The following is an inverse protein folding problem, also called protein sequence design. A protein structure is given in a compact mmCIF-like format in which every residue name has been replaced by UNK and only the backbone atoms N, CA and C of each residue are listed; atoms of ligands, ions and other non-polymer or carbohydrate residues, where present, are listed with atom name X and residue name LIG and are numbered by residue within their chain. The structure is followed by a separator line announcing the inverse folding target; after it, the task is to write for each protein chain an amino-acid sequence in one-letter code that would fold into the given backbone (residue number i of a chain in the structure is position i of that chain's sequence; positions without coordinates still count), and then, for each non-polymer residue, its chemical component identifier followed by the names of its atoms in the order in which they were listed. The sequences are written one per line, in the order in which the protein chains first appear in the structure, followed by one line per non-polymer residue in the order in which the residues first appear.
data_IF_444142699246
#
_entry.id   IF_444142699246
#
_cell.length_a   1.000
_cell.length_b   1.000
_cell.length_c   1.000
_cell.angle_alpha   90.00
_cell.angle_beta   90.00
_cell.angle_gamma   90.00
#
_symmetry.space_group_name_H-M   'P 1'
#
loop_
_entity.id
_entity.type
_entity.pdbx_description
1 polymer ?
#
# COMPACT_ATOMS: atom_id res chain seq x y z
N UNK A 1 27.41 5.76 -60.37
CA UNK A 1 27.62 5.25 -58.28
C UNK A 1 26.47 5.92 -56.93
N UNK A 2 27.12 7.34 -57.49
CA UNK A 2 26.46 7.96 -56.18
C UNK A 2 24.85 8.48 -56.08
N UNK A 3 24.66 8.14 -57.12
CA UNK A 3 22.80 8.16 -56.99
C UNK A 3 22.64 7.08 -56.60
N UNK A 4 22.88 5.72 -57.27
CA UNK A 4 22.48 4.66 -56.17
C UNK A 4 22.30 4.03 -55.08
N UNK A 5 23.48 4.47 -54.57
CA UNK A 5 23.66 4.36 -52.72
C UNK A 5 22.83 5.60 -52.03
N UNK A 6 22.35 6.64 -52.11
CA UNK A 6 21.45 8.12 -52.22
C UNK A 6 19.96 6.93 -52.07
N UNK A 7 19.48 5.81 -52.94
CA UNK A 7 18.44 5.54 -53.28
C UNK A 7 18.08 4.15 -52.38
N UNK A 8 19.25 3.20 -52.17
CA UNK A 8 19.18 2.21 -51.22
C UNK A 8 19.28 2.27 -50.47
N UNK A 9 20.17 3.73 -49.36
CA UNK A 9 20.08 4.30 -48.44
C UNK A 9 18.82 4.40 -47.78
N UNK A 10 18.37 5.47 -48.77
CA UNK A 10 16.99 5.84 -48.28
C UNK A 10 15.90 4.70 -48.01
N UNK A 11 15.84 3.87 -48.71
CA UNK A 11 14.98 3.21 -48.79
C UNK A 11 15.20 2.11 -47.57
N UNK A 12 16.40 1.60 -47.49
CA UNK A 12 17.16 1.04 -46.02
C UNK A 12 16.18 1.57 -44.96
N UNK A 13 16.27 3.06 -45.00
CA UNK A 13 15.69 3.94 -43.66
C UNK A 13 14.29 3.75 -43.45
N UNK A 14 13.81 3.72 -44.82
CA UNK A 14 12.35 3.85 -44.60
C UNK A 14 11.89 2.57 -43.94
N UNK A 15 12.84 1.60 -44.35
CA UNK A 15 11.84 0.55 -43.61
C UNK A 15 12.54 0.04 -42.11
N UNK A 16 13.70 0.62 -41.92
CA UNK A 16 14.20 0.80 -40.10
C UNK A 16 13.06 1.64 -39.51
N UNK A 17 12.58 3.22 -40.13
CA UNK A 17 11.25 3.91 -39.41
C UNK A 17 10.20 3.19 -39.12
N UNK A 18 10.56 2.22 -40.84
CA UNK A 18 9.04 1.47 -40.36
C UNK A 18 8.84 0.41 -39.85
N UNK A 19 10.14 -0.51 -39.24
CA UNK A 19 10.05 -1.65 -38.70
C UNK A 19 10.36 -1.13 -36.86
N UNK A 20 10.88 0.43 -36.79
CA UNK A 20 10.61 1.14 -35.68
C UNK A 20 9.08 1.52 -35.54
N UNK A 21 8.55 1.56 -36.05
CA UNK A 21 6.77 2.53 -36.20
C UNK A 21 6.48 1.46 -35.83
N UNK A 22 6.51 0.40 -36.33
CA UNK A 22 5.90 -1.46 -35.95
C UNK A 22 6.02 -1.66 -34.34
N UNK A 23 7.30 -1.36 -34.06
CA UNK A 23 7.45 -1.62 -32.62
C UNK A 23 7.50 -0.60 -31.53
N UNK A 24 7.25 0.40 -31.98
CA UNK A 24 6.65 1.55 -31.10
C UNK A 24 5.39 1.80 -30.45
N UNK A 25 4.34 0.53 -30.92
CA UNK A 25 2.84 0.28 -30.23
C UNK A 25 3.13 -1.11 -29.14
N UNK A 26 2.63 -1.04 -27.96
CA UNK A 26 3.01 -2.17 -27.39
C UNK A 26 1.54 -2.00 -27.13
N UNK A 27 1.19 -3.70 -27.58
CA UNK A 27 -0.05 -4.37 -27.53
C UNK A 27 -0.66 -4.44 -25.89
N UNK A 28 -2.13 -4.28 -25.84
CA UNK A 28 -2.85 -4.42 -24.57
C UNK A 28 -2.91 -5.49 -24.01
N UNK A 29 -2.24 -5.97 -23.00
CA UNK A 29 -2.05 -7.15 -21.95
C UNK A 29 -3.71 -7.57 -21.68
N UNK A 30 -4.46 -8.65 -22.29
CA UNK A 30 -5.41 -8.76 -21.35
C UNK A 30 -5.33 -10.12 -20.67
N UNK A 31 -5.88 -10.00 -19.71
CA UNK A 31 -6.01 -11.46 -18.82
C UNK A 31 -7.47 -12.11 -19.19
N UNK A 32 -7.46 -13.65 -19.58
CA UNK A 32 -8.27 -14.23 -20.20
C UNK A 32 -8.73 -15.10 -18.77
N UNK A 33 -10.10 -14.38 -18.42
CA UNK A 33 -10.73 -15.12 -17.49
C UNK A 33 -11.54 -16.49 -17.62
N UNK A 34 -11.23 -17.32 -17.35
CA UNK A 34 -11.88 -18.97 -17.00
C UNK A 34 -13.28 -18.75 -15.72
N UNK A 35 -14.17 -19.07 -15.84
CA UNK A 35 -14.85 -19.59 -14.62
C UNK A 35 -15.49 -21.18 -14.84
N UNK A 36 -15.10 -21.93 -13.92
CA UNK A 36 -15.57 -23.60 -14.29
C UNK A 36 -16.55 -23.66 -12.89
N UNK A 37 -18.00 -23.52 -12.64
CA UNK A 37 -18.79 -23.81 -11.89
C UNK A 37 -19.61 -25.64 -11.67
N UNK A 38 -18.65 -25.98 -10.24
CA UNK A 38 -18.75 -27.32 -9.76
C UNK A 38 -20.09 -27.56 -8.93
N UNK A 39 -20.93 -27.93 -8.98
CA UNK A 39 -22.51 -28.36 -8.28
C UNK A 39 -21.92 -29.58 -7.41
N UNK A 40 -22.36 -30.11 -6.50
CA UNK A 40 -22.43 -31.14 -5.85
C UNK A 40 -23.98 -31.83 -6.29
N UNK A 41 -23.61 -33.37 -6.20
CA UNK A 41 -25.15 -34.48 -6.38
C UNK A 41 -25.88 -34.31 -5.63
N UNK A 42 -25.77 -33.43 -4.26
CA UNK A 42 -26.54 -33.41 -3.21
C UNK A 42 -27.85 -32.26 -3.66
N UNK A 43 -27.04 -31.35 -4.34
CA UNK A 43 -27.47 -29.89 -4.73
C UNK A 43 -28.68 -29.96 -5.56
N UNK A 44 -28.53 -31.15 -6.46
CA UNK A 44 -29.06 -31.20 -7.73
C UNK A 44 -30.53 -32.14 -7.15
N UNK A 45 -30.52 -32.67 -5.91
CA UNK A 45 -31.45 -33.64 -4.96
C UNK A 45 -32.08 -32.76 -4.77
N UNK A 46 -31.92 -31.51 -4.20
CA UNK A 46 -32.63 -30.85 -2.92
C UNK A 46 -33.74 -29.78 -4.08
N UNK A 47 -33.70 -30.05 -5.87
CA UNK A 47 -34.53 -28.46 -6.25
C UNK A 47 -35.44 -28.85 -7.35
N UNK A 48 -36.27 -28.92 -7.22
CA UNK A 48 -37.05 -28.31 -8.78
C UNK A 48 -37.38 -27.06 -9.07
N UNK A 49 -36.26 -25.83 -8.74
CA UNK A 49 -36.38 -24.55 -8.76
C UNK A 49 -35.92 -24.11 -10.22
N UNK A 50 -36.58 -23.50 -10.74
CA UNK A 50 -35.89 -22.72 -11.97
C UNK A 50 -34.78 -21.88 -11.85
N UNK A 51 -34.78 -21.18 -11.29
CA UNK A 51 -33.49 -20.54 -10.11
C UNK A 51 -31.86 -21.17 -10.51
N UNK A 52 -32.08 -22.59 -9.56
CA UNK A 52 -30.42 -23.09 -9.45
C UNK A 52 -30.78 -23.55 -10.37
N UNK A 53 -31.32 -24.34 -11.70
CA UNK A 53 -30.88 -24.56 -12.87
C UNK A 53 -30.74 -23.15 -13.82
N UNK A 54 -30.61 -21.88 -13.25
CA UNK A 54 -30.12 -21.19 -13.88
C UNK A 54 -28.74 -21.04 -13.57
N UNK A 55 -28.54 -20.81 -12.15
CA UNK A 55 -27.11 -20.80 -12.21
C UNK A 55 -26.18 -22.06 -12.47
N UNK A 56 -26.49 -23.59 -12.48
CA UNK A 56 -25.80 -24.40 -12.56
C UNK A 56 -26.00 -25.02 -13.66
N UNK A 57 -26.38 -24.50 -14.79
CA UNK A 57 -26.90 -25.15 -16.11
C UNK A 57 -26.56 -23.97 -17.13
N UNK A 58 -26.76 -22.52 -16.74
CA UNK A 58 -26.80 -21.64 -18.27
C UNK A 58 -25.08 -21.31 -17.53
N UNK A 59 -24.84 -20.67 -18.92
CA UNK A 59 -23.64 -19.90 -19.62
C UNK A 59 -23.94 -18.57 -18.61
N UNK A 60 -25.56 -18.43 -18.33
CA UNK A 60 -25.65 -17.02 -18.48
C UNK A 60 -24.67 -16.51 -16.58
N UNK A 61 -24.75 -17.45 -16.20
CA UNK A 61 -24.44 -16.64 -14.97
C UNK A 61 -22.83 -16.69 -14.56
N UNK A 62 -22.21 -17.91 -15.27
CA UNK A 62 -20.76 -18.24 -16.00
C UNK A 62 -20.33 -16.46 -16.35
N UNK A 63 -21.20 -16.21 -17.66
CA UNK A 63 -21.14 -14.97 -18.41
C UNK A 63 -21.22 -13.69 -17.29
N UNK A 64 -22.13 -13.55 -16.42
CA UNK A 64 -22.35 -12.89 -16.12
C UNK A 64 -21.24 -12.67 -14.54
N UNK A 65 -20.52 -13.79 -14.29
CA UNK A 65 -19.52 -13.46 -13.39
C UNK A 65 -18.12 -13.60 -13.73
N UNK A 66 -18.13 -13.71 -15.26
CA UNK A 66 -16.89 -13.44 -16.06
C UNK A 66 -16.72 -11.47 -16.61
N UNK A 67 -17.84 -10.91 -16.93
CA UNK A 67 -17.86 -9.95 -17.10
C UNK A 67 -17.83 -9.15 -16.00
N UNK A 68 -18.53 -9.78 -14.57
CA UNK A 68 -18.16 -8.73 -13.16
C UNK A 68 -17.04 -8.58 -13.03
N UNK A 69 -15.94 -10.01 -13.25
CA UNK A 69 -14.56 -10.11 -12.56
C UNK A 69 -14.24 -9.34 -13.57
N UNK A 70 -13.99 -9.53 -15.30
CA UNK A 70 -13.67 -8.12 -16.04
C UNK A 70 -13.99 -6.97 -15.83
N UNK A 71 -14.96 -6.71 -15.56
CA UNK A 71 -15.23 -5.18 -15.29
C UNK A 71 -14.24 -4.70 -14.30
N UNK A 72 -14.50 -5.46 -12.62
CA UNK A 72 -13.92 -5.02 -11.75
C UNK A 72 -12.22 -4.99 -11.70
N UNK A 73 -11.91 -5.82 -12.56
CA UNK A 73 -10.30 -5.92 -12.54
C UNK A 73 -9.88 -4.90 -14.26
N UNK A 74 -10.49 -4.57 -14.76
CA UNK A 74 -10.57 -4.06 -16.12
C UNK A 74 -10.71 -2.35 -15.38
N UNK A 75 -11.41 -2.20 -14.77
CA UNK A 75 -11.29 -0.95 -12.75
C UNK A 75 -9.97 -1.09 -12.43
N UNK A 76 -9.71 -2.20 -11.84
CA UNK A 76 -8.10 -1.99 -11.20
C UNK A 76 -7.05 -2.39 -12.25
N UNK A 77 -7.18 -1.93 -13.40
CA UNK A 77 -5.71 -1.91 -14.23
C UNK A 77 -4.93 -2.85 -14.11
N UNK A 78 -5.48 -4.31 -14.46
CA UNK A 78 -4.13 -5.25 -14.43
C UNK A 78 -3.57 -5.27 -15.41
N UNK A 79 -3.11 -4.42 -16.45
CA UNK A 79 -2.17 -3.80 -17.33
C UNK A 79 -1.15 -3.67 -16.39
N UNK A 80 -0.77 -2.89 -14.68
CA UNK A 80 0.53 -2.90 -14.29
C UNK A 80 1.01 -3.64 -13.91
N UNK A 81 0.51 -5.22 -13.58
CA UNK A 81 0.28 -6.18 -12.92
C UNK A 81 2.22 -6.64 -13.83
N UNK A 82 1.41 -6.19 -15.29
CA UNK A 82 2.48 -7.50 -16.42
C UNK A 82 3.36 -6.33 -17.38
N UNK A 83 3.20 -5.01 -16.96
CA UNK A 83 3.94 -3.68 -17.47
C UNK A 83 5.46 -3.50 -17.17
N UNK A 84 6.49 -4.03 -17.89
CA UNK A 84 8.16 -3.54 -17.38
C UNK A 84 7.93 -2.08 -18.67
N UNK A 85 7.52 -1.15 -19.70
CA UNK A 85 7.82 -0.68 -20.66
C UNK A 85 6.48 0.06 -20.73
N UNK A 86 6.97 1.62 -21.19
CA UNK A 86 6.27 2.72 -21.28
C UNK A 86 6.13 2.61 -22.72
N UNK A 87 4.50 2.25 -22.98
CA UNK A 87 4.19 2.49 -25.00
C UNK A 87 2.83 2.47 -25.00
N UNK A 88 2.71 3.54 -26.13
CA UNK A 88 1.11 3.92 -26.32
C UNK A 88 0.31 2.70 -26.84
N UNK A 89 -1.00 2.87 -26.40
CA UNK A 89 -1.62 1.41 -26.30
C UNK A 89 -2.44 1.44 -28.05
N UNK A 90 -1.97 0.23 -28.69
CA UNK A 90 -2.41 -0.25 -29.82
C UNK A 90 -4.07 -0.50 -29.60
N UNK A 91 -5.08 -0.90 -30.74
CA UNK A 91 -6.84 -1.33 -30.56
C UNK A 91 -6.78 -2.58 -30.03
N UNK A 92 -5.45 -3.36 -30.58
CA UNK A 92 -5.39 -5.27 -30.70
C UNK A 92 -5.40 -5.48 -29.29
N UNK A 93 -5.71 -6.40 -28.91
CA UNK A 93 -5.83 -7.37 -27.55
C UNK A 93 -4.87 -8.74 -27.87
N UNK A 94 -4.33 -9.32 -26.71
CA UNK A 94 -3.36 -10.80 -26.47
C UNK A 94 -3.57 -10.88 -25.49
N UNK A 95 -4.16 -12.34 -24.84
CA UNK A 95 -3.91 -13.12 -23.78
C UNK A 95 -2.46 -12.89 -23.25
N UNK A 96 -1.93 -12.01 -21.93
CA UNK A 96 -0.95 -12.44 -21.49
C UNK A 96 -0.58 -13.37 -20.33
N UNK A 97 -2.16 -13.95 -19.66
CA UNK A 97 -2.30 -14.73 -18.51
C UNK A 97 -3.63 -14.96 -18.23
N UNK A 98 -3.98 -15.86 -17.70
CA UNK A 98 -5.18 -16.70 -17.16
C UNK A 98 -5.31 -16.66 -15.97
N UNK A 99 -6.97 -16.19 -15.84
CA UNK A 99 -7.43 -15.92 -14.51
C UNK A 99 -8.49 -17.20 -14.38
N UNK A 100 -7.96 -18.54 -13.98
CA UNK A 100 -9.19 -19.66 -13.76
C UNK A 100 -9.35 -19.68 -12.31
N UNK A 101 -10.54 -19.68 -12.23
CA UNK A 101 -11.59 -19.55 -11.22
C UNK A 101 -12.93 -21.12 -11.56
N UNK A 102 -12.55 -21.74 -9.73
CA UNK A 102 -13.43 -23.29 -9.98
C UNK A 102 -14.23 -22.57 -8.95
N UNK A 103 -15.61 -22.80 -8.56
CA UNK A 103 -16.30 -22.20 -8.45
C UNK A 103 -17.35 -23.54 -7.55
N UNK A 104 -16.76 -23.96 -6.38
CA UNK A 104 -17.35 -25.27 -5.69
C UNK A 104 -18.68 -24.76 -4.88
N UNK A 105 -19.92 -25.34 -5.08
CA UNK A 105 -21.23 -24.92 -4.86
C UNK A 105 -21.29 -26.06 -3.78
N UNK A 106 -21.37 -25.46 -2.19
CA UNK A 106 -22.02 -25.98 -1.06
C UNK A 106 -22.77 -26.56 -0.58
N UNK A 107 -24.15 -25.09 -0.90
CA UNK A 107 -25.34 -25.73 -0.42
C UNK A 107 -26.04 -23.85 -0.89
N UNK A 108 -27.49 -24.43 -1.04
CA UNK A 108 -28.31 -23.17 -1.12
C UNK A 108 -29.51 -23.02 -0.62
N UNK A 109 -30.10 -22.54 0.38
CA UNK A 109 -31.08 -22.73 0.83
C UNK A 109 -32.16 -21.35 0.74
N UNK A 110 -32.70 -21.49 1.19
CA UNK A 110 -33.86 -20.07 1.73
C UNK A 110 -33.92 -19.72 3.06
N UNK A 111 -33.70 -18.67 3.47
CA UNK A 111 -33.93 -18.20 4.48
C UNK A 111 -34.88 -17.00 4.77
N UNK A 112 -35.64 -17.04 5.54
CA UNK A 112 -37.12 -16.06 5.94
C UNK A 112 -36.28 -15.11 7.29
N UNK A 113 -36.90 -13.98 7.36
CA UNK A 113 -36.62 -13.24 8.45
C UNK A 113 -37.96 -12.28 8.33
N UNK A 114 -38.39 -12.71 9.77
CA UNK A 114 -39.54 -12.13 10.06
C UNK A 114 -39.01 -10.51 10.80
N UNK A 115 -39.54 -9.59 10.41
CA UNK A 115 -38.99 -8.53 10.67
C UNK A 115 -40.62 -7.66 10.71
N UNK A 116 -39.91 -7.12 12.39
CA UNK A 116 -41.38 -6.15 12.85
C UNK A 116 -41.60 -4.84 12.50
N UNK A 117 -40.55 -4.08 11.89
CA UNK A 117 -40.36 -2.62 11.90
C UNK A 117 -39.57 -2.23 10.32
N UNK A 118 -40.21 -1.56 9.47
CA UNK A 118 -39.94 -1.28 7.94
C UNK A 118 -39.24 0.58 8.38
N UNK A 119 -38.74 0.86 7.34
CA UNK A 119 -37.96 2.08 7.77
C UNK A 119 -39.37 3.07 7.01
N UNK A 120 -39.53 4.19 7.54
CA UNK A 120 -40.84 5.35 6.84
C UNK A 120 -39.87 6.88 7.37
N UNK A 121 -39.15 7.60 6.76
CA UNK A 121 -38.74 8.34 7.62
C UNK A 121 -39.95 9.67 7.07
N UNK A 122 -41.32 9.47 6.77
CA UNK A 122 -41.97 10.38 6.36
C UNK A 122 -43.28 10.47 7.55
N UNK A 123 -43.58 9.42 8.09
CA UNK A 123 -44.60 9.27 8.48
C UNK A 123 -44.44 8.02 9.73
N UNK A 124 -43.16 7.50 10.03
CA UNK A 124 -42.56 6.36 10.77
C UNK A 124 -43.37 7.29 12.53
N UNK A 125 -43.59 6.08 13.01
CA UNK A 125 -43.88 6.58 15.09
C UNK A 125 -43.08 6.15 15.43
N UNK A 126 -41.53 5.73 15.02
CA UNK A 126 -40.61 4.68 15.92
C UNK A 126 -39.28 5.42 15.18
N UNK A 127 -38.38 5.49 16.28
CA UNK A 127 -37.05 5.43 15.99
C UNK A 127 -36.29 3.99 16.49
N UNK A 128 -34.87 3.92 15.82
CA UNK A 128 -34.23 2.46 16.22
C UNK A 128 -33.08 3.68 17.39
N UNK A 129 -33.24 2.91 18.52
CA UNK A 129 -31.73 3.43 19.35
C UNK A 129 -31.59 2.53 20.63
N UNK A 130 -30.22 2.21 20.52
CA UNK A 130 -29.70 1.30 21.39
C UNK A 130 -30.47 -0.05 21.13
N UNK A 131 -30.24 -0.45 20.14
CA UNK A 131 -30.86 -1.53 20.00
C UNK A 131 -32.55 -2.11 20.55
N UNK A 132 -33.30 -1.01 20.38
CA UNK A 132 -34.73 -0.79 20.56
C UNK A 132 -35.29 0.16 19.95
N UNK A 133 -36.68 0.16 19.05
CA UNK A 133 -37.43 0.83 18.51
C UNK A 133 -38.48 1.23 19.48
N UNK A 134 -38.28 2.63 19.76
CA UNK A 134 -38.97 3.22 20.36
C UNK A 134 -39.91 4.51 19.85
N UNK A 135 -41.29 4.38 20.38
CA UNK A 135 -42.00 5.50 19.65
C UNK A 135 -41.88 6.47 20.02
N UNK A 136 -42.16 7.36 19.61
CA UNK A 136 -41.64 9.21 19.24
C UNK A 136 -43.20 9.83 19.10
N UNK A 137 -42.62 11.07 20.01
CA UNK A 137 -44.03 12.21 19.58
C UNK A 137 -44.03 12.67 18.31
N UNK A 138 -45.01 12.27 17.35
CA UNK A 138 -45.02 13.36 16.28
C UNK A 138 -44.64 14.96 15.79
N UNK A 139 -43.90 14.92 14.71
CA UNK A 139 -44.69 16.78 14.43
C UNK A 139 -43.73 17.91 15.62
N UNK A 140 -43.12 16.91 16.80
CA UNK A 140 -42.03 17.54 17.78
C UNK A 140 -40.54 17.92 17.64
N UNK A 141 -39.96 18.73 17.40
CA UNK A 141 -38.38 18.14 17.16
C UNK A 141 -37.46 18.97 18.46
N UNK A 142 -36.75 19.05 18.82
CA UNK A 142 -36.27 19.87 19.69
C UNK A 142 -34.63 19.66 19.47
N UNK A 143 -34.14 20.93 20.05
CA UNK A 143 -32.75 21.17 19.82
C UNK A 143 -32.20 20.92 21.56
N UNK A 144 -30.92 20.68 21.99
CA UNK A 144 -30.19 21.30 23.08
C UNK A 144 -29.36 22.39 23.09
N UNK A 145 -29.58 22.87 24.14
CA UNK A 145 -29.24 24.56 24.66
C UNK A 145 -28.22 24.27 25.47
N UNK A 146 -27.29 23.18 25.72
CA UNK A 146 -26.31 22.85 26.83
C UNK A 146 -27.06 22.72 28.22
N UNK A 147 -28.52 22.68 28.83
CA UNK A 147 -29.11 22.28 29.77
C UNK A 147 -30.50 21.54 29.75
N UNK A 148 -31.54 21.94 28.49
CA UNK A 148 -32.64 21.87 28.27
C UNK A 148 -32.44 21.17 26.93
N UNK A 149 -33.60 20.51 26.40
CA UNK A 149 -34.37 20.29 25.02
C UNK A 149 -35.50 21.29 25.14
N UNK A 150 -35.46 22.11 24.20
CA UNK A 150 -36.47 23.01 23.37
C UNK A 150 -36.79 22.79 22.40
N UNK A 151 -38.07 22.99 22.50
CA UNK A 151 -39.10 22.87 21.05
C UNK A 151 -38.29 24.20 19.71
N UNK A 152 -37.73 23.03 18.23
CA UNK A 152 -37.59 23.98 17.79
C UNK A 152 -37.40 23.47 16.23
N UNK A 153 -38.08 23.81 15.41
CA UNK A 153 -38.30 22.97 14.10
C UNK A 153 -37.06 22.39 13.59
N UNK A 154 -35.56 23.27 13.91
CA UNK A 154 -34.77 22.89 13.11
C UNK A 154 -34.09 21.56 14.09
N UNK A 155 -34.83 20.95 15.14
CA UNK A 155 -33.95 20.40 16.34
C UNK A 155 -33.81 19.37 15.48
N UNK A 156 -33.02 18.61 16.28
CA UNK A 156 -32.15 17.29 15.64
C UNK A 156 -32.40 15.82 16.34
N UNK A 157 -33.58 16.54 17.43
CA UNK A 157 -33.30 16.11 18.70
C UNK A 157 -35.38 15.34 18.35
N UNK A 158 -35.90 13.53 18.87
CA UNK A 158 -37.35 13.93 19.25
C UNK A 158 -37.43 13.37 20.16
N UNK A 159 -38.81 13.39 21.19
CA UNK A 159 -39.32 12.94 22.35
C UNK A 159 -40.10 11.56 22.20
N UNK A 160 -39.11 10.50 23.13
CA UNK A 160 -39.90 9.45 22.97
C UNK A 160 -41.32 9.13 23.80
N UNK A 161 -41.92 8.49 23.66
CA UNK A 161 -42.97 8.47 24.86
C UNK A 161 -42.99 7.73 25.74
N UNK A 162 -41.73 7.15 26.37
CA UNK A 162 -40.87 6.97 27.32
C UNK A 162 -40.09 8.29 28.02
N UNK A 163 -40.64 9.35 27.53
CA UNK A 163 -40.10 10.88 28.32
C UNK A 163 -38.83 11.71 27.53
N UNK A 164 -37.86 10.54 27.34
CA UNK A 164 -36.56 10.57 26.75
C UNK A 164 -36.30 11.41 25.43
N UNK A 165 -35.15 12.13 25.38
CA UNK A 165 -34.88 12.34 23.98
C UNK A 165 -33.64 11.83 23.11
N UNK A 166 -33.78 11.73 21.60
CA UNK A 166 -33.08 10.84 20.39
C UNK A 166 -32.90 11.42 19.60
N UNK A 167 -31.07 11.41 19.38
CA UNK A 167 -31.34 11.51 17.65
C UNK A 167 -31.66 11.21 16.86
N UNK A 168 -33.03 11.69 15.83
CA UNK A 168 -33.65 10.67 15.02
C UNK A 168 -33.08 10.78 13.62
N UNK A 169 -32.22 9.84 13.21
CA UNK A 169 -31.60 9.38 12.17
C UNK A 169 -32.53 8.75 10.99
N UNK A 170 -33.35 8.09 11.17
CA UNK A 170 -34.22 7.41 10.50
C UNK A 170 -35.21 7.11 11.40
N UNK A 171 -37.07 7.27 10.61
CA UNK A 171 -38.04 7.01 11.29
C UNK A 171 -38.72 5.63 10.93
N UNK A 172 -39.46 4.57 11.60
CA UNK A 172 -39.35 3.06 11.31
C UNK A 172 -41.14 3.15 11.62
N UNK A 173 -41.87 2.52 10.91
CA UNK A 173 -43.62 1.67 11.17
C UNK A 173 -43.76 0.38 11.41
N UNK A 174 -44.48 0.47 12.75
CA UNK A 174 -44.81 -1.10 13.49
C UNK A 174 -45.33 -1.77 11.94
N UNK A 175 -44.76 -2.66 11.20
CA UNK A 175 -45.49 -3.15 10.21
C UNK A 175 -45.02 -4.47 10.03
N UNK A 176 -45.44 -5.27 10.62
CA UNK A 176 -44.77 -6.99 10.54
C UNK A 176 -44.68 -7.77 9.34
N UNK A 177 -43.85 -8.21 9.23
CA UNK A 177 -43.53 -8.75 7.44
C UNK A 177 -42.29 -9.47 7.22
N UNK A 178 -42.30 -10.61 6.45
CA UNK A 178 -40.97 -11.70 6.26
C UNK A 178 -40.48 -11.36 5.12
N UNK A 179 -39.04 -10.46 5.24
CA UNK A 179 -38.05 -10.72 3.91
C UNK A 179 -37.63 -12.33 3.77
N UNK A 180 -37.45 -12.66 2.56
CA UNK A 180 -36.99 -13.67 1.90
C UNK A 180 -35.39 -13.53 1.71
N UNK A 181 -34.49 -14.54 1.50
CA UNK A 181 -33.26 -14.75 0.94
C UNK A 181 -32.40 -15.58 0.52
N UNK A 182 -32.38 -15.65 -0.52
CA UNK A 182 -31.56 -16.62 -0.84
C UNK A 182 -30.18 -16.98 -0.08
N UNK A 183 -29.88 -17.88 -0.07
CA UNK A 183 -28.25 -18.27 0.77
C UNK A 183 -27.87 -19.15 0.14
N UNK A 184 -26.20 -18.80 0.01
CA UNK A 184 -25.46 -19.36 -1.14
C UNK A 184 -23.85 -19.58 -0.07
N UNK A 185 -24.25 -20.62 -0.09
CA UNK A 185 -22.47 -21.16 0.81
C UNK A 185 -21.65 -21.88 -0.16
N UNK A 186 -20.41 -21.06 -1.00
CA UNK A 186 -19.84 -21.59 -1.84
C UNK A 186 -18.19 -21.69 -0.93
N UNK A 187 -17.35 -22.67 -1.58
CA UNK A 187 -16.22 -22.47 -2.10
C UNK A 187 -15.25 -21.84 -3.16
N UNK A 188 -14.05 -21.46 -3.43
CA UNK A 188 -13.69 -20.59 -5.05
C UNK A 188 -12.27 -21.00 -4.43
N UNK A 189 -12.25 -21.64 -5.20
CA UNK A 189 -10.88 -21.93 -5.54
C UNK A 189 -9.91 -20.96 -7.06
N UNK A 190 -9.00 -20.53 -7.40
CA UNK A 190 -8.42 -19.40 -8.09
C UNK A 190 -6.57 -19.87 -8.51
N UNK A 191 -6.48 -19.35 -9.50
CA UNK A 191 -5.47 -19.60 -9.78
C UNK A 191 -5.08 -18.51 -11.18
N UNK A 192 -4.02 -17.62 -10.93
CA UNK A 192 -3.65 -16.62 -11.83
C UNK A 192 -2.20 -16.99 -12.42
N UNK A 193 -2.26 -17.13 -13.77
CA UNK A 193 -1.65 -17.40 -14.76
C UNK A 193 -0.58 -16.50 -15.42
N UNK A 194 0.28 -16.03 -15.23
CA UNK A 194 1.34 -15.39 -16.30
C UNK A 194 2.02 -15.25 -16.82
N UNK A 195 2.21 -15.42 -18.34
CA UNK A 195 3.50 -15.88 -19.20
C UNK A 195 4.07 -17.58 -18.70
N UNK A 196 2.88 -18.81 -18.40
CA UNK A 196 3.01 -19.65 -18.20
C UNK A 196 3.43 -19.90 -17.07
N UNK A 197 3.69 -18.98 -16.04
CA UNK A 197 4.22 -19.02 -14.21
C UNK A 197 3.05 -19.08 -13.67
N UNK A 198 3.00 -19.41 -12.70
CA UNK A 198 1.80 -19.55 -11.49
C UNK A 198 2.29 -18.04 -10.19
N UNK A 199 1.02 -17.32 -10.55
CA UNK A 199 1.77 -16.25 -10.14
C UNK A 199 1.01 -15.49 -8.69
N UNK A 200 -0.16 -16.83 -8.52
CA UNK A 200 -1.03 -16.72 -6.99
C UNK A 200 -2.34 -17.43 -7.21
N UNK A 201 -2.21 -18.22 -6.25
CA UNK A 201 -3.45 -19.12 -6.44
C UNK A 201 -3.29 -19.20 -4.45
N UNK A 202 -5.35 -19.75 -4.37
CA UNK A 202 -5.64 -19.46 -3.58
C UNK A 202 -7.39 -20.39 -3.27
N UNK A 203 -7.62 -20.54 -2.08
CA UNK A 203 -8.96 -21.15 -2.34
C UNK A 203 -9.87 -20.52 -0.66
N UNK A 204 -10.77 -20.20 -0.83
CA UNK A 204 -12.06 -19.54 0.24
C UNK A 204 -13.34 -19.95 -0.06
N UNK A 205 -13.61 -20.11 1.27
CA UNK A 205 -15.07 -20.10 1.46
C UNK A 205 -16.26 -18.30 2.06
N UNK A 206 -17.31 -18.84 1.11
CA UNK A 206 -17.90 -17.38 1.08
C UNK A 206 -19.12 -18.04 1.23
N UNK A 207 -20.25 -17.08 2.30
CA UNK A 207 -21.93 -17.37 2.64
C UNK A 207 -22.15 -15.77 2.23
N UNK A 208 -22.91 -16.53 1.18
CA UNK A 208 -23.09 -15.09 0.48
C UNK A 208 -25.24 -14.63 0.90
N UNK A 209 -25.99 -13.79 0.80
CA UNK A 209 -27.41 -13.90 1.45
C UNK A 209 -27.85 -12.67 0.11
N UNK A 210 -28.23 -12.69 -0.63
CA UNK A 210 -28.80 -12.25 -1.25
C UNK A 210 -30.64 -11.65 -1.29
N UNK A 211 -31.40 -10.69 -1.35
CA UNK A 211 -32.97 -10.33 -1.37
C UNK A 211 -33.43 -11.58 -1.95
N UNK A 212 -34.43 -11.94 -1.80
CA UNK A 212 -35.47 -13.08 -3.17
C UNK A 212 -36.55 -11.92 -3.16
N UNK A 213 -37.18 -11.69 -1.52
CA UNK A 213 -38.27 -10.60 -1.59
C UNK A 213 -37.82 -9.61 -0.37
N UNK A 214 -38.40 -8.23 -0.89
CA UNK A 214 -38.04 -7.24 0.40
C UNK A 214 -39.50 -6.76 0.49
N UNK A 215 -39.68 -5.74 1.62
CA UNK A 215 -40.66 -5.08 1.58
C UNK A 215 -39.92 -3.94 1.65
N UNK A 216 -41.08 -2.90 1.30
CA UNK A 216 -40.75 -1.38 1.07
C UNK A 216 -41.71 -1.12 1.97
N UNK A 217 -41.70 0.18 2.47
CA UNK A 217 -42.75 1.28 3.12
C UNK A 217 -42.99 2.35 1.98
N UNK A 218 -44.43 2.20 1.54
CA UNK A 218 -45.23 3.74 0.65
C UNK A 218 -45.34 4.23 1.73
N UNK A 219 -44.89 5.85 2.32
CA UNK A 219 -45.78 6.40 2.82
C UNK A 219 -46.69 6.88 2.53
N UNK A 220 -46.90 7.39 1.25
CA UNK A 220 -47.65 8.61 0.37
C UNK A 220 -49.49 7.50 0.40
N UNK A 221 -49.24 6.66 0.31
CA UNK A 221 -50.40 5.67 0.14
C UNK A 221 -50.39 4.51 1.23
N UNK A 222 -49.42 4.40 2.36
CA UNK A 222 -50.05 3.90 3.55
C UNK A 222 -49.97 2.38 3.49
N UNK A 223 -49.34 1.82 2.33
CA UNK A 223 -49.28 0.55 2.06
C UNK A 223 -47.63 -0.12 2.11
N UNK A 224 -47.98 -1.31 2.60
CA UNK A 224 -46.39 -2.30 2.45
C UNK A 224 -46.46 -2.51 1.14
N UNK A 225 -45.04 -2.55 0.28
CA UNK A 225 -44.55 -3.37 -0.86
C UNK A 225 -43.84 -3.89 -0.98
N UNK A 226 -44.17 -5.13 -1.61
CA UNK A 226 -43.72 -6.08 -1.88
C UNK A 226 -42.71 -6.23 -3.29
N UNK A 227 -41.54 -6.12 -2.90
CA UNK A 227 -40.42 -6.25 -4.08
C UNK A 227 -39.92 -7.40 -4.34
N UNK A 228 -40.33 -8.03 -5.20
CA UNK A 228 -39.41 -9.64 -5.60
C UNK A 228 -38.80 -9.42 -6.53
N UNK A 229 -37.07 -9.66 -6.30
CA UNK A 229 -36.22 -9.77 -7.45
C UNK A 229 -36.40 -10.57 -8.57
N UNK A 230 -36.18 -10.09 -9.82
CA UNK A 230 -35.82 -11.30 -11.08
C UNK A 230 -34.86 -12.08 -10.50
N UNK A 231 -34.75 -13.14 -10.86
CA UNK A 231 -33.73 -14.06 -11.33
C UNK A 231 -32.44 -13.39 -12.11
N UNK A 232 -32.50 -12.57 -12.74
CA UNK A 232 -31.30 -11.81 -13.16
C UNK A 232 -30.76 -11.23 -12.05
N UNK A 233 -31.06 -10.57 -11.58
CA UNK A 233 -30.72 -10.06 -10.72
C UNK A 233 -30.17 -10.34 -9.64
N UNK A 234 -30.70 -11.67 -8.92
CA UNK A 234 -29.99 -12.21 -8.07
C UNK A 234 -28.85 -12.93 -8.60
N UNK A 235 -29.11 -13.14 -9.47
CA UNK A 235 -27.35 -13.85 -10.43
C UNK A 235 -26.32 -12.29 -10.22
N UNK A 236 -26.92 -11.72 -10.82
CA UNK A 236 -25.66 -10.29 -10.87
C UNK A 236 -25.73 -10.11 -9.58
N UNK A 237 -26.08 -9.94 -8.88
CA UNK A 237 -26.10 -9.88 -7.30
C UNK A 237 -24.55 -10.61 -7.15
N UNK A 238 -25.37 -12.32 -7.06
CA UNK A 238 -24.13 -12.96 -6.70
C UNK A 238 -22.56 -12.92 -7.09
N UNK A 239 -22.70 -12.86 -8.85
CA UNK A 239 -21.49 -12.60 -9.52
C UNK A 239 -20.56 -11.61 -8.89
N UNK A 240 -21.27 -10.09 -8.41
CA UNK A 240 -20.38 -8.95 -8.06
C UNK A 240 -20.17 -8.83 -6.41
N UNK A 241 -20.80 -9.40 -5.76
CA UNK A 241 -20.49 -10.22 -4.35
C UNK A 241 -18.89 -11.17 -4.52
N UNK A 242 -19.09 -12.39 -5.44
CA UNK A 242 -17.66 -13.37 -5.53
C UNK A 242 -16.52 -12.61 -6.36
N UNK A 243 -17.19 -11.64 -7.62
CA UNK A 243 -16.13 -10.52 -8.25
C UNK A 243 -15.31 -9.62 -7.04
N UNK A 244 -15.83 -9.28 -6.12
CA UNK A 244 -15.47 -8.39 -4.89
C UNK A 244 -14.08 -9.27 -4.10
N UNK A 245 -14.70 -10.29 -3.91
CA UNK A 245 -14.30 -10.89 -2.68
C UNK A 245 -13.13 -11.48 -3.13
N UNK A 246 -12.90 -11.95 -4.97
CA UNK A 246 -11.71 -12.26 -5.27
C UNK A 246 -10.87 -11.14 -5.79
N UNK A 247 -11.30 -10.02 -5.87
CA UNK A 247 -10.19 -8.78 -6.04
C UNK A 247 -9.47 -8.42 -4.77
N UNK A 248 -10.55 -8.65 -3.42
CA UNK A 248 -9.92 -7.96 -2.50
C UNK A 248 -8.56 -9.32 -2.32
N UNK A 249 -8.70 -10.43 -2.46
CA UNK A 249 -7.41 -11.19 -2.20
C UNK A 249 -6.20 -10.87 -3.28
N UNK A 250 -6.85 -10.57 -4.75
CA UNK A 250 -5.62 -10.26 -5.77
C UNK A 250 -5.01 -8.72 -5.53
N UNK A 251 -5.83 -8.22 -4.76
CA UNK A 251 -5.30 -6.95 -4.51
C UNK A 251 -3.99 -6.63 -4.43
N UNK A 252 -2.97 -7.31 -2.87
CA UNK A 252 -2.05 -7.38 -2.79
C UNK A 252 -1.16 -7.68 -4.06
N UNK A 253 -1.07 -8.01 -5.36
CA UNK A 253 -0.49 -8.02 -6.34
C UNK A 253 -0.51 -6.72 -7.72
N UNK A 254 -1.47 -5.86 -6.97
CA UNK A 254 -1.22 -4.65 -7.84
C UNK A 254 0.06 -4.18 -7.26
N UNK A 255 0.91 -3.50 -8.17
CA UNK A 255 1.73 -2.47 -7.75
C UNK A 255 1.54 -1.19 -9.07
N UNK A 256 1.36 0.03 -7.96
CA UNK A 256 1.10 1.51 -7.99
C UNK A 256 1.82 1.70 -9.26
N UNK A 257 1.54 2.21 -10.38
CA UNK A 257 2.39 2.96 -10.95
C UNK A 257 1.81 4.29 -11.56
N UNK A 258 2.94 5.08 -11.78
CA UNK A 258 3.01 6.43 -11.93
C UNK A 258 3.96 7.19 -12.54
N UNK A 259 4.22 8.72 -12.00
CA UNK A 259 4.65 9.42 -13.26
C UNK A 259 4.79 10.91 -11.91
N UNK A 260 6.15 11.28 -11.99
CA UNK A 260 6.39 12.51 -11.43
C UNK A 260 6.04 13.93 -12.13
N UNK A 261 5.12 14.49 -11.11
CA UNK A 261 4.12 15.87 -11.95
C UNK A 261 5.39 16.87 -11.41
N UNK A 262 5.86 16.94 -10.25
CA UNK A 262 6.25 18.06 -9.83
C UNK A 262 6.95 17.73 -8.79
N UNK A 263 8.74 18.36 -9.13
CA UNK A 263 9.63 18.42 -7.61
C UNK A 263 9.95 19.52 -6.73
N UNK A 264 9.73 19.10 -5.80
CA UNK A 264 9.61 20.45 -4.71
C UNK A 264 10.72 20.56 -3.65
N UNK A 265 12.05 19.81 -4.00
CA UNK A 265 12.63 19.11 -2.65
C UNK A 265 12.50 19.88 -1.25
N UNK A 266 12.13 19.09 -0.22
CA UNK A 266 12.82 17.66 -0.34
C UNK A 266 11.08 16.59 -1.04
N UNK A 267 10.18 17.78 -1.42
CA UNK A 267 8.76 16.56 -1.61
C UNK A 267 8.90 16.53 -3.26
N UNK A 268 8.38 15.64 -3.52
CA UNK A 268 7.92 14.94 -4.80
C UNK A 268 6.10 15.09 -5.14
N UNK A 269 5.50 15.71 -5.78
CA UNK A 269 4.33 14.90 -6.50
C UNK A 269 4.33 13.86 -7.05
N UNK A 270 3.44 13.65 -7.43
CA UNK A 270 3.33 12.37 -8.02
C UNK A 270 1.65 11.54 -8.41
N UNK A 271 1.29 11.74 -10.00
CA UNK A 271 0.19 11.57 -10.58
C UNK A 271 -0.70 10.39 -9.85
N UNK A 272 -0.55 9.88 -8.57
CA UNK A 272 -1.36 8.77 -8.41
C UNK A 272 -1.80 8.89 -6.94
N UNK A 273 -3.03 8.96 -6.89
CA UNK A 273 -3.76 9.51 -5.72
C UNK A 273 -4.48 8.23 -4.75
N UNK A 274 -4.93 8.70 -3.40
CA UNK A 274 -6.22 7.87 -2.89
C UNK A 274 -7.26 7.17 -3.67
N UNK A 275 -7.75 8.18 -4.97
CA UNK A 275 -8.24 7.08 -5.90
C UNK A 275 -7.56 5.64 -6.31
N UNK A 276 -6.63 5.73 -7.03
CA UNK A 276 -5.64 4.82 -7.29
C UNK A 276 -5.22 4.22 -5.93
N UNK A 277 -5.53 4.23 -4.75
CA UNK A 277 -4.91 3.39 -3.65
C UNK A 277 -4.25 3.62 -2.87
N UNK A 278 -3.32 4.67 -3.51
CA UNK A 278 -2.02 5.22 -2.34
C UNK A 278 -2.85 5.39 -1.26
N UNK A 279 -1.93 5.33 -0.20
CA UNK A 279 -1.75 5.34 1.70
C UNK A 279 -0.75 6.04 1.52
N UNK A 280 -0.60 6.93 2.74
CA UNK A 280 0.81 7.78 3.88
C UNK A 280 1.63 6.35 4.31
N UNK A 281 2.49 6.37 3.55
CA UNK A 281 3.52 5.35 4.26
C UNK A 281 4.19 4.79 3.43
N UNK A 282 3.09 4.37 2.09
CA UNK A 282 3.57 3.71 0.80
C UNK A 282 5.14 4.01 0.20
N UNK A 283 5.50 2.98 -0.49
CA UNK A 283 7.34 3.16 -1.02
C UNK A 283 7.28 3.23 -2.63
N UNK A 284 7.97 4.10 -2.95
CA UNK A 284 7.61 4.27 -4.51
C UNK A 284 9.21 4.36 -5.19
N UNK A 285 9.50 3.60 -5.67
CA UNK A 285 11.24 3.62 -6.74
C UNK A 285 11.00 4.40 -8.02
N UNK A 286 11.84 5.59 -8.15
CA UNK A 286 11.67 6.53 -9.11
C UNK A 286 12.72 5.95 -10.16
N UNK A 287 12.35 6.03 -11.78
CA UNK A 287 12.90 5.28 -12.85
C UNK A 287 13.10 6.31 -13.70
N UNK A 288 14.31 6.91 -13.95
CA UNK A 288 15.07 7.32 -15.28
C UNK A 288 15.12 6.09 -16.65
N UNK A 289 14.36 5.82 -17.35
CA UNK A 289 13.92 4.65 -18.05
C UNK A 289 13.80 3.64 -17.34
N UNK A 290 14.68 2.69 -17.47
CA UNK A 290 14.79 1.22 -16.40
C UNK A 290 15.94 1.63 -15.70
N UNK A 291 16.58 2.66 -15.48
CA UNK A 291 17.44 3.11 -14.08
C UNK A 291 16.96 3.38 -12.95
N UNK A 292 16.75 2.69 -11.71
CA UNK A 292 16.60 3.16 -10.72
C UNK A 292 17.41 3.78 -9.90
N UNK A 293 17.11 5.44 -9.56
CA UNK A 293 17.28 6.84 -9.34
C UNK A 293 17.19 6.78 -8.03
N UNK A 294 15.92 7.17 -7.31
CA UNK A 294 15.38 7.61 -6.35
C UNK A 294 14.38 6.78 -5.62
N UNK A 295 14.43 6.90 -4.11
CA UNK A 295 13.40 6.38 -3.34
C UNK A 295 12.45 7.28 -2.95
N UNK A 296 10.60 7.14 -2.74
CA UNK A 296 9.78 8.16 -2.25
C UNK A 296 9.00 7.66 -1.08
N UNK A 297 8.98 8.32 -0.11
CA UNK A 297 7.57 7.94 0.88
C UNK A 297 6.23 8.50 0.68
N UNK A 298 5.26 8.41 0.48
CA UNK A 298 4.09 9.16 0.75
C UNK A 298 3.30 9.58 2.12
N UNK A 299 3.51 10.75 2.12
CA UNK A 299 3.79 11.49 3.27
C UNK A 299 1.82 12.10 3.16
N UNK A 300 1.30 12.35 1.99
CA UNK A 300 0.11 12.73 2.24
C UNK A 300 -0.63 12.08 0.90
N UNK A 301 -1.80 12.09 0.40
CA UNK A 301 -2.51 11.88 -0.45
C UNK A 301 -4.08 12.86 -0.86
N UNK A 302 -4.08 12.72 -1.94
CA UNK A 302 -5.40 13.61 -2.05
C UNK A 302 -5.71 13.49 -3.87
N UNK A 303 -7.09 12.54 -4.03
CA UNK A 303 -7.94 12.83 -5.06
C UNK A 303 -7.04 11.93 -5.92
N UNK A 304 -6.56 12.34 -7.05
CA UNK A 304 -5.23 11.76 -7.81
C UNK A 304 -3.75 12.30 -8.01
N UNK A 305 -3.54 12.98 -6.83
CA UNK A 305 -2.19 13.19 -6.69
C UNK A 305 -1.44 12.41 -4.78
N UNK A 306 -0.11 12.23 -5.13
CA UNK A 306 0.19 12.32 -3.93
C UNK A 306 1.24 12.84 -3.73
N UNK A 307 1.88 13.49 -2.40
CA UNK A 307 2.48 13.82 -1.84
C UNK A 307 3.53 13.49 -1.52
N UNK A 308 5.00 12.54 -2.19
CA UNK A 308 6.09 12.10 -1.20
C UNK A 308 6.95 12.94 -0.53
N UNK A 309 7.64 12.37 0.75
CA UNK A 309 9.24 12.93 0.38
C UNK A 309 9.81 11.85 -0.23
N UNK A 310 11.18 12.65 -0.32
CA UNK A 310 12.56 11.83 -1.47
C UNK A 310 13.38 11.25 0.19
N UNK A 311 12.97 9.66 0.54
CA UNK A 311 13.89 8.72 1.21
C UNK A 311 15.52 8.50 0.56
N UNK A 312 15.76 8.63 -0.73
CA UNK A 312 16.83 8.00 -0.82
C UNK A 312 16.99 8.73 -2.35
N UNK A 313 18.20 9.37 -3.17
CA UNK A 313 18.66 9.70 -4.40
C UNK A 313 19.52 8.80 -4.56
N UNK A 314 20.06 8.82 -5.87
CA UNK A 314 21.60 8.48 -6.17
C UNK A 314 22.42 9.27 -6.23
N UNK A 315 23.75 9.30 -5.62
CA UNK A 315 24.62 10.34 -5.88
C UNK A 315 24.57 11.14 -7.52
N UNK A 316 24.93 12.26 -7.57
CA UNK A 316 24.77 13.02 -9.17
C UNK A 316 23.39 12.97 -10.02
N UNK A 317 22.23 12.13 -9.27
CA UNK A 317 21.02 11.84 -10.10
C UNK A 317 19.97 13.20 -9.77
N UNK A 318 18.90 13.37 -10.48
CA UNK A 318 18.17 14.55 -10.48
C UNK A 318 16.54 13.62 -10.57
N UNK A 319 15.89 13.91 -9.76
CA UNK A 319 14.10 13.63 -10.07
C UNK A 319 13.95 14.84 -11.13
N UNK A 320 13.17 14.04 -12.01
CA UNK A 320 12.82 15.65 -13.28
C UNK A 320 10.85 15.09 -13.88
N UNK A 321 10.14 15.83 -13.46
CA UNK A 321 8.50 15.78 -14.41
C UNK A 321 8.63 14.49 -15.21
N UNK A 322 8.02 13.43 -15.54
CA UNK A 322 7.75 12.56 -16.37
C UNK A 322 8.58 11.47 -16.14
N UNK A 323 9.49 11.20 -14.82
CA UNK A 323 10.19 10.24 -14.73
C UNK A 323 9.00 9.37 -14.24
N UNK A 324 9.54 7.78 -14.45
CA UNK A 324 8.14 6.48 -14.16
C UNK A 324 8.54 6.24 -12.13
N UNK A 325 7.42 6.56 -11.48
CA UNK A 325 7.37 6.06 -10.48
C UNK A 325 6.67 4.32 -10.19
N UNK A 326 7.56 3.63 -9.45
CA UNK A 326 6.32 2.18 -9.38
C UNK A 326 6.46 1.65 -7.50
N UNK A 327 5.58 1.55 -7.28
CA UNK A 327 5.39 0.56 -5.97
C UNK A 327 6.51 -0.64 -5.72
N UNK A 328 6.99 -0.37 -4.12
CA UNK A 328 8.16 -1.15 -3.93
C UNK A 328 8.66 -1.08 -2.69
N UNK A 329 8.44 -2.10 -1.67
CA UNK A 329 9.16 -2.56 -0.61
C UNK A 329 10.24 -1.40 -0.45
N UNK A 330 9.92 -1.03 0.60
CA UNK A 330 11.36 0.34 1.06
C UNK A 330 12.36 -0.44 1.45
N UNK A 331 13.22 0.33 1.06
CA UNK A 331 14.90 -0.02 0.83
C UNK A 331 15.35 0.12 2.75
N UNK A 332 15.36 -1.15 2.90
CA UNK A 332 16.70 -1.58 4.41
C UNK A 332 17.70 -0.95 4.51
N UNK A 333 18.09 -0.07 5.08
CA UNK A 333 19.72 0.79 5.27
C UNK A 333 20.21 0.20 6.96
N UNK A 334 20.59 -0.30 7.15
CA UNK A 334 21.17 -0.56 8.40
C UNK A 334 22.28 0.58 8.35
N UNK A 335 21.85 1.95 10.03
CA UNK A 335 23.13 2.61 9.50
C UNK A 335 23.69 2.67 11.26
N UNK A 336 24.21 1.39 10.56
CA UNK A 336 25.55 0.66 11.50
C UNK A 336 26.68 0.52 11.19
N UNK A 337 27.57 1.03 11.97
CA UNK A 337 29.23 0.53 11.68
C UNK A 337 30.01 0.12 12.36
N UNK A 338 31.17 -0.90 11.99
CA UNK A 338 32.22 -1.23 12.46
C UNK A 338 33.05 -0.32 12.24
N UNK A 339 34.27 -0.50 13.23
CA UNK A 339 36.17 0.17 12.54
C UNK A 339 36.88 -0.69 13.38
N UNK A 340 38.02 -0.83 12.95
CA UNK A 340 39.32 -1.10 13.40
C UNK A 340 40.40 -0.34 12.97
N UNK A 341 40.97 0.03 14.18
CA UNK A 341 41.65 1.28 13.35
C UNK A 341 43.31 1.22 14.45
N UNK A 342 44.35 1.18 13.81
CA UNK A 342 45.40 1.16 14.50
C UNK A 342 45.82 3.08 14.74
N UNK A 343 46.16 3.24 15.53
CA UNK A 343 46.30 4.45 16.41
C UNK A 343 47.74 4.69 17.05
N UNK A 344 48.45 5.41 16.38
CA UNK A 344 50.15 5.77 16.79
C UNK A 344 49.97 6.88 17.95
N UNK A 345 50.81 6.74 18.64
CA UNK A 345 51.21 7.63 19.64
C UNK A 345 52.66 7.93 19.98
N UNK A 346 53.09 9.24 20.02
CA UNK A 346 54.40 9.40 19.89
C UNK A 346 55.51 8.70 21.07
N UNK A 347 54.62 8.41 22.13
CA UNK A 347 55.29 8.35 23.91
C UNK A 347 55.11 6.35 23.77
N UNK A 348 54.35 6.13 22.80
CA UNK A 348 54.38 4.51 22.75
C UNK A 348 54.04 3.14 21.80
N UNK A 349 53.93 2.09 21.75
CA UNK A 349 54.08 1.25 20.38
C UNK A 349 52.41 1.83 19.84
N UNK A 350 51.14 2.31 20.06
CA UNK A 350 50.50 2.77 19.47
C UNK A 350 49.28 1.75 19.98
N UNK A 351 48.04 1.92 19.64
CA UNK A 351 46.88 1.19 20.58
C UNK A 351 46.26 0.81 18.81
N UNK A 352 45.82 -0.80 19.10
CA UNK A 352 44.50 -0.77 18.19
C UNK A 352 42.98 -0.74 18.89
N UNK A 353 42.51 -0.02 18.47
CA UNK A 353 40.94 0.52 18.71
C UNK A 353 39.78 -0.38 17.85
N UNK A 354 39.05 -1.16 18.44
CA UNK A 354 37.70 -1.71 17.55
C UNK A 354 36.63 -0.78 18.23
N UNK A 355 35.91 -0.09 17.32
CA UNK A 355 34.43 0.61 17.51
C UNK A 355 33.55 -0.19 16.72
N UNK A 356 31.63 0.31 17.57
CA UNK A 356 31.08 0.09 16.84
C UNK A 356 29.91 1.36 17.03
N UNK A 357 30.09 2.11 15.97
CA UNK A 357 28.76 2.96 15.30
C UNK A 357 27.64 3.37 15.24
N UNK A 358 26.37 4.08 15.16
CA UNK A 358 25.32 4.53 14.93
C UNK A 358 25.43 5.83 14.71
N UNK A 359 25.08 5.45 13.01
CA UNK A 359 25.53 6.77 11.69
C UNK A 359 24.11 7.32 11.56
N UNK A 360 24.09 8.84 11.35
CA UNK A 360 23.04 9.42 11.03
C UNK A 360 23.25 9.19 9.11
N UNK A 361 22.55 8.66 8.51
CA UNK A 361 22.83 9.34 6.65
C UNK A 361 22.06 10.37 5.87
N UNK A 362 23.03 11.05 5.17
CA UNK A 362 22.06 11.56 4.10
C UNK A 362 21.12 10.89 3.23
N UNK A 363 20.26 11.57 2.07
CA UNK A 363 19.46 11.62 1.38
C UNK A 363 20.52 10.71 0.05
N UNK A 364 21.23 10.85 0.52
CA UNK A 364 22.42 9.99 -0.88
C UNK A 364 23.11 8.72 0.38
N UNK A 365 22.58 7.98 0.92
CA UNK A 365 23.49 7.52 2.00
C UNK A 365 24.33 7.23 2.29
N UNK A 366 24.99 8.91 2.35
CA UNK A 366 26.25 9.16 2.94
C UNK A 366 26.23 9.76 4.24
N UNK A 367 27.23 8.83 5.37
CA UNK A 367 27.24 9.44 6.64
C UNK A 367 27.61 10.88 7.24
N UNK A 368 26.38 11.32 7.62
CA UNK A 368 26.74 12.97 7.73
C UNK A 368 27.18 13.12 9.38
N UNK A 369 27.08 11.80 10.39
CA UNK A 369 27.17 11.84 11.57
C UNK A 369 27.54 10.71 12.31
N UNK A 370 27.81 10.44 13.16
CA UNK A 370 28.02 9.26 14.38
C UNK A 370 28.57 9.23 15.33
N UNK A 371 28.33 8.06 15.92
CA UNK A 371 28.51 8.09 17.46
C UNK A 371 28.93 6.68 17.40
N UNK A 372 30.27 6.39 18.27
CA UNK A 372 30.98 5.16 17.73
C UNK A 372 31.74 5.18 19.49
N UNK A 373 31.18 3.63 19.93
CA UNK A 373 31.40 3.57 21.15
C UNK A 373 33.17 2.41 20.74
N UNK A 374 33.65 2.46 21.57
CA UNK A 374 34.93 1.06 21.30
C UNK A 374 35.82 1.24 22.59
N UNK A 375 36.93 -0.18 22.19
CA UNK A 375 37.56 -0.26 22.95
C UNK A 375 38.91 -0.41 22.67
N UNK A 376 40.10 -0.27 23.34
CA UNK A 376 41.44 0.31 22.57
C UNK A 376 41.99 -0.63 23.33
N UNK A 377 42.95 -1.41 22.79
CA UNK A 377 44.50 -1.82 23.14
C UNK A 377 45.67 -1.54 22.90
N UNK A 378 46.18 -1.64 24.27
CA UNK A 378 47.40 -0.87 24.09
C UNK A 378 48.71 -1.83 23.76
N UNK A 379 49.18 -1.88 22.25
CA UNK A 379 50.52 -2.53 22.29
C UNK A 379 51.98 -2.72 22.98
N UNK A 380 51.72 -1.99 23.82
CA UNK A 380 52.85 -1.61 24.74
C UNK A 380 53.05 -2.30 26.33
N UNK A 381 51.55 -1.90 26.86
CA UNK A 381 51.15 -2.70 28.11
C UNK A 381 50.54 -4.14 27.84
N UNK A 382 49.88 -4.21 26.47
CA UNK A 382 49.16 -5.82 26.06
C UNK A 382 48.07 -6.12 27.32
N UNK A 383 47.32 -4.63 27.54
CA UNK A 383 45.91 -4.93 28.48
C UNK A 383 45.25 -3.74 27.04
N UNK A 384 43.72 -4.21 27.58
CA UNK A 384 42.42 -3.13 27.48
C UNK A 384 42.52 -2.62 28.36
N UNK A 385 43.22 -1.53 27.93
CA UNK A 385 42.95 -0.34 28.70
C UNK A 385 41.77 0.98 28.60
N UNK A 386 41.48 1.13 27.65
CA UNK A 386 40.72 2.33 27.18
C UNK A 386 39.31 1.95 26.74
N UNK A 387 37.98 2.46 27.33
CA UNK A 387 37.02 2.46 26.72
C UNK A 387 36.98 4.01 26.26
N UNK A 388 36.76 4.17 24.77
CA UNK A 388 36.00 5.35 24.41
C UNK A 388 34.50 5.78 23.24
N UNK A 389 34.17 6.98 23.89
CA UNK A 389 32.99 7.40 23.19
C UNK A 389 33.42 8.74 22.03
N UNK A 390 33.46 8.15 20.84
CA UNK A 390 33.65 8.95 20.23
C UNK A 390 32.45 9.77 19.33
N UNK A 391 32.33 11.30 18.90
CA UNK A 391 31.06 11.49 17.87
C UNK A 391 32.05 12.18 16.78
N UNK A 392 31.22 11.74 15.92
CA UNK A 392 31.74 12.08 14.25
C UNK A 392 30.93 13.06 13.57
N UNK A 393 31.46 14.16 12.63
CA UNK A 393 30.29 15.12 11.95
C UNK A 393 30.84 15.51 10.93
N UNK A 394 30.27 15.02 9.72
CA UNK A 394 30.81 15.31 8.34
C UNK A 394 31.29 17.47 8.09
N UNK A 395 32.47 17.61 7.72
CA UNK A 395 32.43 18.95 7.14
C UNK A 395 32.23 19.20 5.71
N UNK A 396 31.22 20.18 5.74
CA UNK A 396 30.70 19.96 4.51
C UNK A 396 30.12 19.01 3.32
N UNK A 397 30.25 18.62 2.25
CA UNK A 397 29.94 18.00 1.17
C UNK A 397 30.82 17.17 0.60
N UNK A 398 32.53 17.19 1.60
CA UNK A 398 33.71 15.94 1.48
C UNK A 398 33.47 14.96 2.52
N UNK A 399 34.48 13.69 2.26
CA UNK A 399 34.72 13.12 3.09
C UNK A 399 35.66 13.30 4.15
N UNK A 400 35.54 14.84 4.56
CA UNK A 400 36.35 15.12 6.10
C UNK A 400 35.56 15.22 7.15
N UNK A 401 36.23 14.85 8.36
CA UNK A 401 34.89 14.93 9.63
C UNK A 401 35.29 15.37 10.84
N UNK A 402 34.66 16.27 11.74
CA UNK A 402 35.52 16.63 13.09
C UNK A 402 35.14 15.06 13.77
N UNK A 403 35.77 15.05 14.92
CA UNK A 403 35.61 14.20 15.96
C UNK A 403 36.00 14.77 17.16
N UNK A 404 35.15 14.15 18.16
CA UNK A 404 35.22 14.69 19.53
C UNK A 404 35.53 13.66 19.53
N UNK A 405 36.64 12.67 20.72
CA UNK A 405 36.34 11.66 21.31
C UNK A 405 36.68 12.27 23.03
N UNK A 406 36.05 11.05 23.86
CA UNK A 406 36.34 10.90 25.56
C UNK A 406 36.80 9.27 25.56
N UNK A 407 38.11 9.30 26.12
CA UNK A 407 38.58 8.12 26.53
C UNK A 407 38.18 8.12 27.79
N UNK A 408 37.76 7.00 28.63
CA UNK A 408 37.73 6.56 30.23
C UNK A 408 38.82 5.34 29.93
N UNK A 409 39.87 5.20 30.87
CA UNK A 409 41.30 4.38 31.01
C UNK A 409 40.44 3.49 32.05
N UNK A 410 40.61 2.19 32.01
CA UNK A 410 39.93 1.06 32.81
C UNK A 410 40.57 1.25 34.34
N UNK A 411 41.46 1.82 34.75
CA UNK A 411 42.03 1.65 35.98
C UNK A 411 41.83 1.51 37.02
N UNK A 412 41.59 0.88 38.11
CA UNK A 412 40.63 1.05 39.56
C UNK A 412 41.86 1.02 40.64
N UNK A 413 41.80 2.37 40.80
CA UNK A 413 41.92 2.57 42.10
C UNK A 413 42.06 4.78 42.38
N UNK A 414 42.45 5.21 41.13
CA UNK A 414 42.53 6.55 41.02
C UNK A 414 41.87 7.18 39.73
N UNK A 415 41.01 8.18 40.04
CA UNK A 415 40.68 9.38 39.53
C UNK A 415 39.97 8.52 37.96
N UNK A 416 39.08 8.47 37.42
CA UNK A 416 38.50 8.42 36.15
C UNK A 416 39.30 9.74 35.32
N UNK A 417 40.40 9.58 34.54
CA UNK A 417 40.90 10.90 33.44
C UNK A 417 39.87 10.85 32.58
N UNK A 418 38.95 11.67 31.99
CA UNK A 418 38.34 12.07 30.68
C UNK A 418 39.32 12.73 30.30
N UNK A 419 39.94 12.14 29.08
CA UNK A 419 40.42 13.15 28.08
C UNK A 419 39.97 13.61 26.70
N UNK A 420 39.49 14.58 26.97
CA UNK A 420 38.45 15.16 25.17
C UNK A 420 39.92 15.64 24.45
N UNK A 421 39.39 14.70 23.22
CA UNK A 421 40.57 14.68 22.17
C UNK A 421 39.28 15.49 20.66
N UNK A 422 39.49 15.99 20.25
CA UNK A 422 39.38 16.61 18.57
C UNK A 422 40.33 16.65 18.00
N UNK A 423 39.75 15.99 16.53
CA UNK A 423 40.04 16.06 15.54
C UNK A 423 39.70 16.05 14.47
N UNK A 424 40.49 15.32 13.35
CA UNK A 424 40.12 15.29 11.78
C UNK A 424 39.96 13.45 11.50
N UNK A 425 38.48 12.95 11.31
CA UNK A 425 38.85 11.69 10.06
C UNK A 425 38.82 12.02 8.50
N UNK A 426 39.37 10.96 7.90
CA UNK A 426 39.10 10.82 6.64
C UNK A 426 39.08 9.69 6.02
N UNK A 427 37.80 9.88 5.35
CA UNK A 427 37.74 8.44 4.27
C UNK A 427 38.06 7.82 3.13
N UNK A 428 38.03 7.16 2.42
CA UNK A 428 38.34 6.64 1.09
C UNK A 428 37.75 5.27 1.07
N UNK A 429 36.89 5.29 1.00
CA UNK A 429 35.93 3.73 0.56
C UNK A 429 35.77 2.97 1.94
N UNK A 430 36.50 1.83 2.11
CA UNK A 430 36.87 0.97 3.25
C UNK A 430 37.83 1.43 4.14
N UNK A 431 38.97 2.77 3.99
CA UNK A 431 39.55 2.87 4.58
C UNK A 431 39.39 4.31 5.60
N UNK A 432 40.20 4.44 6.50
CA UNK A 432 40.19 5.38 6.94
C UNK A 432 41.25 5.96 7.77
N UNK A 433 41.44 7.13 7.76
CA UNK A 433 42.19 8.04 8.55
C UNK A 433 42.31 8.96 9.55
N UNK A 434 42.37 8.80 10.48
CA UNK A 434 42.29 9.79 12.11
C UNK A 434 43.53 10.43 12.33
N UNK A 435 43.26 11.66 12.76
CA UNK A 435 44.28 12.53 13.24
C UNK A 435 43.52 13.23 14.55
N UNK A 436 44.45 12.87 15.79
CA UNK A 436 43.57 13.51 17.00
C UNK A 436 44.40 14.27 17.71
N UNK A 437 43.98 15.43 18.43
CA UNK A 437 44.65 16.45 19.42
C UNK A 437 43.74 16.36 20.60
N UNK A 438 44.46 17.12 21.50
CA UNK A 438 44.02 17.54 22.90
C UNK A 438 43.53 18.70 22.38
N UNK A 439 42.77 19.23 23.28
CA UNK A 439 42.70 20.81 23.69
C UNK A 439 43.68 21.94 23.36
N UNK A 440 44.34 21.69 24.20
CA UNK A 440 45.42 21.64 24.20
C UNK A 440 47.04 21.81 23.93
N UNK A 441 46.87 21.07 22.59
CA UNK A 441 47.75 20.47 21.73
C UNK A 441 48.91 19.94 22.28
N UNK A 442 48.61 19.20 23.75
CA UNK A 442 49.72 18.19 24.20
C UNK A 442 50.47 17.04 23.75
N UNK A 443 49.05 16.59 23.89
CA UNK A 443 48.87 15.20 22.79
C UNK A 443 48.13 14.78 21.26
N UNK A 444 49.09 14.26 20.73
CA UNK A 444 48.92 14.01 18.94
C UNK A 444 48.71 12.61 18.86
N UNK A 445 47.63 12.04 18.21
CA UNK A 445 47.69 10.58 17.67
C UNK A 445 47.22 10.15 16.08
N UNK A 446 47.85 10.10 15.26
CA UNK A 446 47.66 9.61 13.86
C UNK A 446 47.10 8.23 13.97
N UNK A 447 46.70 8.07 12.96
CA UNK A 447 46.14 6.39 12.83
C UNK A 447 44.82 6.14 11.56
N UNK A 448 44.82 4.97 11.20
CA UNK A 448 43.88 4.58 10.16
C UNK A 448 43.68 2.99 10.17
N UNK A 449 42.50 2.99 9.37
CA UNK A 449 42.14 1.35 9.41
C UNK A 449 41.11 0.96 8.48
N UNK A 450 40.53 0.16 9.06
CA UNK A 450 39.11 -0.10 8.15
C UNK A 450 37.74 0.49 8.64
N UNK A 451 36.85 0.90 8.24
CA UNK A 451 35.52 1.43 8.61
C UNK A 451 34.41 0.90 7.31
N UNK A 452 33.73 0.44 7.54
CA UNK A 452 32.68 0.06 7.23
C UNK A 452 31.63 0.63 7.59
#
# INVERSE_FOLDING_TARGET
MRNFYKKTITKVLIIVSFLLFISGFSIKPVIEVSVNIIGNENIEKITKSVFLSELLDTNKFTVTLVDNIKHLFFEMNLQDLLSTENVILSKREYSKGTLSVILYLRNLNVRKETVEYVRNDVSGDYIYADGKYIRVIQGAWFKFDGKNYIQDENGIYVKGTDGKYYSALAFYSRVPHENTYYVLDCSISYTLNVESTDVKKGTFDTHLSVPLVEHRYDPYNNKLLRIEYPSSDILDRFAKSISFELASRLMDLRKLYGFVENVRMPRVLIDIGSIDGVKPGLCFGVYDGNNYIAELTVARTGGDYSECEIKYIKKGAKIERGFSVVEKKPDFVIPLGISVLYMYHPENLGDICAEFSVKTLDIHREELSSVAFGLSYDLSSSVTDTFHVSYLHRMFSSPVYFIATLKIPKDSASHITLIPMMGLNVRFGIFTLRALTTIDLSNFEIGGGISW
#
